data_IF_952662054934
#
_entry.id   IF_952662054934
#
_cell.length_a   1.000
_cell.length_b   1.000
_cell.length_c   1.000
_cell.angle_alpha   90.00
_cell.angle_beta   90.00
_cell.angle_gamma   90.00
#
_symmetry.space_group_name_H-M   'P 1'
#
loop_
_entity.id
_entity.type
_entity.pdbx_description
1 polymer ?
#
# COMPACT_ATOMS: atom_id res chain seq x y z
N UNK A 1 -2.44 -37.88 -21.33
CA UNK A 1 -1.65 -37.11 -21.78
C UNK A 1 -2.12 -35.59 -21.19
N UNK A 2 -2.14 -35.27 -19.41
CA UNK A 2 -2.05 -34.39 -18.87
C UNK A 2 -0.88 -33.29 -19.26
N UNK A 3 -1.31 -32.38 -19.55
CA UNK A 3 -0.56 -30.63 -19.66
C UNK A 3 -0.63 -30.18 -18.47
N UNK A 4 0.27 -29.99 -17.86
CA UNK A 4 0.43 -29.18 -16.69
C UNK A 4 0.87 -27.83 -16.46
N UNK A 5 -0.01 -26.69 -16.85
CA UNK A 5 0.05 -25.65 -17.09
C UNK A 5 0.90 -25.31 -15.62
N UNK A 6 2.41 -24.73 -16.47
CA UNK A 6 3.40 -24.50 -15.37
C UNK A 6 2.75 -22.91 -14.76
N UNK A 7 2.80 -22.88 -13.10
CA UNK A 7 2.85 -21.47 -12.80
C UNK A 7 3.82 -20.29 -12.96
N UNK A 8 2.86 -19.62 -13.73
CA UNK A 8 3.82 -18.99 -14.28
C UNK A 8 4.82 -18.19 -12.67
N UNK A 9 6.04 -18.27 -12.81
CA UNK A 9 6.88 -17.97 -11.70
C UNK A 9 6.87 -16.25 -11.58
N UNK A 10 6.63 -15.47 -10.43
CA UNK A 10 7.07 -14.59 -10.19
C UNK A 10 8.29 -13.83 -10.91
N UNK A 11 7.99 -12.53 -12.02
CA UNK A 11 9.70 -12.35 -11.97
C UNK A 11 9.95 -11.74 -10.75
N UNK A 12 11.06 -12.01 -10.40
CA UNK A 12 11.74 -11.60 -9.16
C UNK A 12 12.53 -10.26 -9.51
N UNK A 13 11.70 -9.34 -9.49
CA UNK A 13 12.02 -7.83 -9.80
C UNK A 13 11.28 -6.64 -9.68
N UNK A 14 11.75 -5.38 -9.29
CA UNK A 14 10.91 -4.26 -8.90
C UNK A 14 10.64 -4.09 -10.84
N UNK A 15 9.20 -3.39 -10.36
CA UNK A 15 8.98 -2.97 -11.80
C UNK A 15 9.72 -1.58 -12.34
N UNK A 16 10.10 -1.65 -13.86
CA UNK A 16 11.20 -1.15 -13.97
C UNK A 16 10.27 0.40 -15.38
N UNK A 17 9.25 0.11 -14.87
CA UNK A 17 8.07 1.17 -15.75
C UNK A 17 6.87 1.54 -15.31
N UNK A 18 6.70 2.55 -15.76
CA UNK A 18 5.06 3.32 -14.88
C UNK A 18 3.93 1.86 -15.82
N UNK A 19 4.28 1.42 -16.71
CA UNK A 19 3.46 0.33 -17.68
C UNK A 19 3.48 -0.75 -16.41
N UNK A 20 4.29 -1.12 -15.52
CA UNK A 20 4.77 -2.01 -14.70
C UNK A 20 3.83 -1.92 -13.38
N UNK A 21 4.18 -0.93 -12.96
CA UNK A 21 3.70 -0.69 -11.99
C UNK A 21 2.04 -0.29 -11.84
N UNK A 22 1.55 0.38 -12.63
CA UNK A 22 -0.28 -0.28 -12.76
C UNK A 22 -0.38 -1.42 -13.09
N UNK A 23 0.15 -2.57 -13.65
CA UNK A 23 0.30 -3.50 -13.75
C UNK A 23 -0.28 -4.21 -12.26
N UNK A 24 0.98 -4.13 -11.65
CA UNK A 24 1.21 -4.43 -10.34
C UNK A 24 0.05 -4.12 -9.35
N UNK A 25 -0.39 -2.68 -9.27
CA UNK A 25 -1.85 -1.86 -8.98
C UNK A 25 -3.19 -2.24 -9.28
N UNK A 26 -3.45 -2.78 -10.69
CA UNK A 26 -4.51 -3.65 -10.79
C UNK A 26 -4.54 -5.07 -10.66
N UNK A 27 -3.20 -5.68 -10.59
CA UNK A 27 -3.44 -6.72 -9.78
C UNK A 27 -3.34 -7.07 -8.66
N UNK A 28 -3.18 -6.30 -7.83
CA UNK A 28 -3.49 -5.84 -5.97
C UNK A 28 -4.90 -5.65 -5.72
N UNK A 29 -5.66 -4.55 -6.57
CA UNK A 29 -6.70 -3.89 -6.88
C UNK A 29 -7.84 -5.14 -7.12
N UNK A 30 -7.43 -6.38 -7.99
CA UNK A 30 -8.59 -7.46 -7.89
C UNK A 30 -8.27 -8.11 -6.89
N UNK A 31 -6.62 -8.39 -6.33
CA UNK A 31 -6.65 -9.36 -5.25
C UNK A 31 -7.51 -8.73 -3.87
N UNK A 32 -7.49 -7.90 -3.64
CA UNK A 32 -8.72 -6.98 -2.39
C UNK A 32 -10.10 -7.24 -2.93
N UNK A 33 -10.21 -6.92 -3.98
CA UNK A 33 -11.55 -7.55 -4.53
C UNK A 33 -12.02 -8.72 -4.53
N UNK A 34 -10.95 -10.18 -4.56
CA UNK A 34 -11.91 -11.47 -4.43
C UNK A 34 -10.96 -11.97 -2.89
N UNK A 35 -10.44 -10.89 -1.99
CA UNK A 35 -10.11 -11.20 -0.76
C UNK A 35 -11.22 -12.70 0.13
N UNK A 36 -12.69 -12.23 -0.32
CA UNK A 36 -13.52 -12.97 0.43
C UNK A 36 -14.10 -14.13 -0.23
N UNK A 37 -13.20 -14.48 -1.89
CA UNK A 37 -13.75 -15.65 -2.55
C UNK A 37 -12.84 -16.36 -2.75
N UNK A 38 -11.54 -16.05 -2.65
CA UNK A 38 -10.38 -17.02 -2.58
C UNK A 38 -9.76 -17.59 -1.57
N UNK A 39 -9.53 -19.12 -1.09
CA UNK A 39 -9.06 -19.20 -0.18
C UNK A 39 -7.73 -19.12 0.21
N UNK A 40 -7.99 -18.14 1.54
CA UNK A 40 -7.23 -18.01 2.95
C UNK A 40 -5.60 -17.51 2.18
N UNK A 41 -5.27 -16.92 1.08
CA UNK A 41 -3.87 -16.19 0.56
C UNK A 41 -3.46 -15.08 1.19
N UNK A 42 -4.82 -14.10 1.66
CA UNK A 42 -4.61 -13.00 2.08
C UNK A 42 -5.28 -12.59 3.38
N UNK A 43 -4.48 -12.12 3.83
CA UNK A 43 -5.26 -10.97 5.34
C UNK A 43 -5.27 -9.96 5.19
N UNK A 44 -5.63 -8.99 6.24
CA UNK A 44 -5.94 -7.77 5.84
C UNK A 44 -6.38 -7.44 8.08
N UNK A 45 -5.59 -6.22 7.67
CA UNK A 45 -5.41 -5.23 9.33
C UNK A 45 -6.27 -4.06 9.66
N UNK A 46 -7.03 -3.62 9.93
CA UNK A 46 -7.77 -2.14 10.24
C UNK A 46 -7.38 -1.65 11.51
N UNK A 47 -7.13 -0.83 11.43
CA UNK A 47 -6.74 0.67 12.59
C UNK A 47 -7.22 1.79 12.49
N UNK A 48 -7.94 1.83 13.46
CA UNK A 48 -8.77 2.85 13.77
C UNK A 48 -8.31 4.03 14.71
N UNK A 49 -7.60 5.47 14.45
CA UNK A 49 -7.10 6.09 15.64
C UNK A 49 -8.30 7.28 15.97
N UNK A 50 -7.99 7.81 17.06
CA UNK A 50 -8.83 9.31 17.22
C UNK A 50 -7.93 10.07 18.08
N UNK A 51 -8.14 11.17 17.79
CA UNK A 51 -7.05 12.25 18.41
C UNK A 51 -7.44 13.62 18.72
N UNK A 52 -7.77 13.72 19.95
CA UNK A 52 -8.25 15.30 19.97
C UNK A 52 -7.27 16.10 20.43
N UNK A 53 -7.03 17.23 18.94
CA UNK A 53 -5.73 18.04 18.89
C UNK A 53 -5.87 19.08 19.54
N UNK A 54 -5.76 20.03 20.47
CA UNK A 54 -6.08 21.23 21.04
C UNK A 54 -5.80 22.44 19.46
N UNK A 55 -6.97 23.18 19.61
CA UNK A 55 -7.03 24.39 18.43
C UNK A 55 -7.47 23.68 17.09
N UNK A 56 -7.60 22.18 17.23
CA UNK A 56 -8.06 21.65 15.79
C UNK A 56 -9.31 20.90 15.63
N UNK A 57 -9.27 20.22 16.88
CA UNK A 57 -10.31 19.30 17.09
C UNK A 57 -9.94 17.65 16.98
N UNK A 58 -11.51 17.45 16.93
CA UNK A 58 -11.01 15.35 16.74
C UNK A 58 -10.28 15.28 15.15
N UNK A 59 -9.35 14.75 15.19
CA UNK A 59 -8.74 14.10 13.90
C UNK A 59 -8.90 12.53 13.88
N UNK A 60 -9.51 11.85 13.05
CA UNK A 60 -9.68 10.66 12.38
C UNK A 60 -8.93 9.81 11.73
N UNK A 61 -8.06 8.59 11.90
CA UNK A 61 -7.18 8.13 11.03
C UNK A 61 -6.99 6.68 10.69
N UNK A 62 -7.99 5.82 9.64
CA UNK A 62 -7.86 4.70 9.41
C UNK A 62 -6.84 4.07 8.50
N UNK A 63 -6.35 3.02 9.02
CA UNK A 63 -5.19 2.98 7.86
C UNK A 63 -5.37 1.45 7.96
N UNK A 64 -5.84 1.00 6.43
CA UNK A 64 -6.27 -0.69 6.06
C UNK A 64 -5.16 -1.03 5.41
N UNK A 65 -4.35 -2.22 5.99
CA UNK A 65 -3.00 -2.72 5.31
C UNK A 65 -3.92 -4.11 4.72
N UNK A 66 -3.60 -4.73 3.81
CA UNK A 66 -3.95 -6.19 2.92
C UNK A 66 -2.38 -7.09 2.73
N UNK A 67 -2.35 -8.04 3.35
CA UNK A 67 -1.27 -8.96 3.60
C UNK A 67 -1.68 -10.24 2.40
N UNK A 68 -0.28 -10.68 2.07
CA UNK A 68 0.16 -11.93 1.61
C UNK A 68 0.33 -12.58 2.36
N UNK A 69 0.13 -14.14 2.48
CA UNK A 69 0.32 -14.80 3.28
C UNK A 69 1.06 -15.71 3.04
N UNK A 70 2.58 -16.23 3.56
CA UNK A 70 3.38 -17.14 3.12
C UNK A 70 4.06 -18.53 4.15
N UNK A 71 3.50 -19.78 3.78
CA UNK A 71 3.89 -20.64 4.73
C UNK A 71 5.30 -20.22 4.83
N UNK A 72 5.71 -20.64 6.58
CA UNK A 72 7.05 -20.17 7.03
C UNK A 72 7.54 -21.80 6.40
N UNK A 73 8.89 -21.64 6.09
CA UNK A 73 9.73 -22.25 5.44
C UNK A 73 10.10 -23.78 7.15
N UNK A 74 9.69 -23.30 8.29
CA UNK A 74 10.04 -24.54 9.16
C UNK A 74 8.66 -25.43 9.29
N UNK A 75 9.25 -26.41 8.96
CA UNK A 75 8.02 -27.70 8.83
C UNK A 75 7.23 -27.94 10.51
N UNK A 76 7.81 -27.10 11.33
CA UNK A 76 7.14 -27.84 12.74
C UNK A 76 6.34 -27.42 13.18
N UNK A 77 5.87 -25.73 12.44
CA UNK A 77 4.85 -24.44 12.79
C UNK A 77 4.19 -24.23 12.13
N UNK A 78 2.71 -24.21 11.77
CA UNK A 78 2.02 -23.85 11.09
C UNK A 78 1.70 -22.42 11.47
N UNK A 79 3.01 -21.70 11.04
CA UNK A 79 3.28 -20.22 11.00
C UNK A 79 2.95 -19.96 9.34
N UNK A 80 2.24 -18.69 9.05
CA UNK A 80 2.35 -17.89 7.84
C UNK A 80 3.18 -16.46 8.47
N UNK A 81 4.09 -16.26 7.54
CA UNK A 81 4.65 -15.09 7.21
C UNK A 81 3.31 -13.90 6.45
N UNK A 82 3.42 -12.94 7.31
CA UNK A 82 2.14 -11.63 6.67
C UNK A 82 3.32 -10.78 5.50
N UNK A 83 3.29 -10.35 4.81
CA UNK A 83 3.65 -9.45 3.93
C UNK A 83 2.73 -8.57 3.27
N UNK A 84 3.06 -6.72 3.61
CA UNK A 84 2.11 -6.08 3.17
C UNK A 84 2.15 -6.05 1.62
N UNK A 85 1.10 -5.95 0.70
CA UNK A 85 1.38 -5.35 -0.63
C UNK A 85 0.66 -4.27 -0.81
N UNK A 86 -0.41 -3.41 -0.39
CA UNK A 86 -1.42 -2.71 -0.21
C UNK A 86 -1.59 -1.73 1.13
N UNK A 87 -1.90 -0.54 0.97
CA UNK A 87 -1.80 0.01 1.79
C UNK A 87 -2.75 1.03 1.99
N UNK A 88 -3.78 1.43 2.70
CA UNK A 88 -4.70 2.72 2.26
C UNK A 88 -4.71 3.30 3.56
N UNK A 89 -4.79 5.03 3.83
CA UNK A 89 -5.28 5.98 4.75
C UNK A 89 -6.14 6.41 4.65
N UNK A 90 -6.60 6.67 5.11
CA UNK A 90 -8.09 7.59 5.20
C UNK A 90 -7.73 8.94 6.71
N UNK A 91 -7.71 10.10 6.32
CA UNK A 91 -7.55 10.73 7.31
C UNK A 91 -7.78 12.26 7.22
N UNK A 92 -8.53 13.34 8.62
CA UNK A 92 -8.83 14.25 8.28
C UNK A 92 -7.95 15.41 8.58
N UNK A 93 -7.64 16.45 8.01
CA UNK A 93 -7.32 17.78 8.72
C UNK A 93 -8.22 18.57 8.62
N UNK A 94 -8.92 19.05 9.70
CA UNK A 94 -10.00 19.61 9.36
C UNK A 94 -9.80 20.71 8.57
N UNK A 95 -9.91 21.32 7.98
CA UNK A 95 -11.98 20.80 7.57
C UNK A 95 -11.41 19.35 6.19
N UNK A 96 -10.24 19.49 5.66
CA UNK A 96 -9.99 18.41 4.88
C UNK A 96 -10.24 17.06 4.89
N UNK A 97 -10.54 16.40 4.02
CA UNK A 97 -9.94 14.95 3.38
C UNK A 97 -9.29 14.53 3.12
N UNK A 98 -8.05 13.62 3.73
CA UNK A 98 -7.18 13.46 3.03
C UNK A 98 -7.45 11.51 2.63
N UNK A 99 -6.64 10.80 1.75
CA UNK A 99 -6.86 9.73 1.21
C UNK A 99 -5.25 9.07 0.86
N UNK A 100 -4.45 8.41 1.04
CA UNK A 100 -3.10 7.74 0.56
C UNK A 100 -3.81 6.39 0.32
N UNK A 101 -2.79 5.87 -0.89
CA UNK A 101 -2.40 4.83 -1.20
C UNK A 101 -0.82 4.13 -1.44
N UNK A 102 -0.32 3.11 -1.06
CA UNK A 102 0.76 2.92 -0.90
C UNK A 102 0.89 1.23 -1.28
N UNK A 103 1.50 1.16 -2.67
CA UNK A 103 1.29 -0.36 -3.15
C UNK A 103 3.03 -0.74 -3.00
N UNK A 104 3.56 -1.74 -2.34
CA UNK A 104 4.35 -2.52 -2.10
C UNK A 104 5.32 -3.68 -3.16
N UNK A 105 6.00 -3.98 -3.50
CA UNK A 105 6.53 -5.06 -3.74
C UNK A 105 6.35 -6.56 -2.71
N UNK A 106 5.89 -7.22 -2.50
CA UNK A 106 5.88 -7.95 -1.56
C UNK A 106 7.09 -8.79 -1.20
N UNK A 107 7.41 -9.37 -2.31
CA UNK A 107 8.73 -10.15 -2.44
C UNK A 107 9.94 -9.74 -1.61
N UNK A 108 10.16 -7.72 -2.01
CA UNK A 108 11.11 -7.07 -1.41
C UNK A 108 10.46 -6.11 0.11
N UNK A 109 9.25 -6.15 -0.05
CA UNK A 109 8.95 -4.93 0.87
C UNK A 109 9.09 -3.28 0.71
N UNK A 110 9.41 -3.44 -1.20
CA UNK A 110 9.98 -1.79 -1.44
C UNK A 110 8.44 -1.09 -2.05
N UNK A 111 8.16 0.27 -1.09
CA UNK A 111 7.19 0.84 -2.27
C UNK A 111 7.84 0.99 -3.71
N UNK A 112 6.20 0.63 -4.61
CA UNK A 112 6.62 0.83 -5.99
C UNK A 112 5.66 1.89 -6.40
N UNK A 113 4.51 1.95 -5.76
CA UNK A 113 3.80 3.00 -6.10
C UNK A 113 3.02 4.27 -4.78
N UNK A 114 2.60 5.64 -4.98
CA UNK A 114 2.25 5.99 -3.62
C UNK A 114 0.94 6.73 -4.45
N UNK A 115 0.42 7.09 -4.00
CA UNK A 115 -1.05 8.04 -4.48
C UNK A 115 -1.48 9.04 -3.69
N UNK A 116 -1.76 10.31 -3.47
CA UNK A 116 -1.90 11.08 -2.30
C UNK A 116 -3.05 11.43 -2.81
N UNK A 117 -4.09 12.10 -2.08
CA UNK A 117 -5.08 12.71 -2.54
C UNK A 117 -5.67 13.72 -0.96
N UNK A 118 -5.90 14.94 -1.51
CA UNK A 118 -6.83 15.69 -0.33
C UNK A 118 -7.48 16.85 -1.72
N UNK A 119 -8.28 17.72 0.16
CA UNK A 119 -9.33 18.58 -0.79
C UNK A 119 -8.56 19.65 -0.89
N UNK A 120 -8.23 20.45 -2.18
CA UNK A 120 -7.52 21.74 -2.12
C UNK A 120 -8.16 22.54 -1.08
N UNK A 121 -7.27 23.87 -0.94
CA UNK A 121 -7.69 24.92 -0.52
C UNK A 121 -8.44 26.29 -1.19
N UNK A 122 -7.43 25.92 -2.90
CA UNK A 122 -7.79 26.94 -3.72
C UNK A 122 -9.10 26.81 -4.88
N UNK A 123 -9.75 25.66 -4.53
CA UNK A 123 -10.83 24.87 -5.35
C UNK A 123 -12.19 23.72 -4.64
N UNK A 124 -12.89 23.76 -5.16
CA UNK A 124 -14.12 22.47 -5.09
C UNK A 124 -13.20 21.06 -5.55
N UNK A 125 -11.79 21.06 -6.65
CA UNK A 125 -11.35 20.04 -6.28
C UNK A 125 -10.44 19.69 -5.46
N UNK A 126 -10.10 18.21 -6.19
CA UNK A 126 -8.87 17.66 -4.92
C UNK A 126 -7.49 17.96 -5.96
N UNK A 127 -6.28 18.17 -4.62
CA UNK A 127 -5.17 18.10 -4.80
C UNK A 127 -5.07 16.24 -5.25
N UNK A 128 -3.51 15.95 -5.78
CA UNK A 128 -3.67 14.89 -6.44
C UNK A 128 -2.03 14.68 -6.72
N UNK A 129 -1.18 13.41 -6.18
CA UNK A 129 0.34 13.48 -6.51
C UNK A 129 0.55 11.81 -6.51
N UNK A 130 1.11 11.59 -7.90
CA UNK A 130 1.39 10.49 -7.70
C UNK A 130 2.87 10.37 -8.12
N UNK A 131 3.68 8.89 -7.21
CA UNK A 131 4.52 8.98 -7.83
C UNK A 131 4.98 7.00 -7.92
N UNK A 132 6.04 6.77 -9.05
CA UNK A 132 6.13 5.77 -9.32
C UNK A 132 7.48 5.20 -8.81
N UNK A 133 8.04 4.19 -8.26
CA UNK A 133 9.31 3.97 -8.09
C UNK A 133 9.49 2.32 -8.78
N UNK A 134 11.18 2.31 -8.69
CA UNK A 134 11.49 1.19 -9.50
C UNK A 134 12.82 1.27 -8.75
N UNK A 135 14.03 0.00 -9.66
CA UNK A 135 14.84 -0.60 -9.18
C UNK A 135 15.48 0.35 -8.63
N UNK A 136 16.13 1.49 -9.33
CA UNK A 136 17.10 2.98 -9.71
C UNK A 136 16.50 4.20 -8.37
N UNK A 137 15.14 4.26 -7.96
CA UNK A 137 14.33 4.76 -7.33
C UNK A 137 13.17 5.35 -7.84
N UNK A 138 13.08 6.55 -8.02
CA UNK A 138 11.53 7.19 -8.90
C UNK A 138 11.78 7.22 -10.32
N UNK A 139 10.77 6.70 -10.98
CA UNK A 139 10.66 6.19 -12.58
C UNK A 139 9.92 7.60 -13.19
N UNK A 140 8.80 8.22 -12.27
CA UNK A 140 7.75 9.11 -12.82
C UNK A 140 7.14 9.94 -11.32
N UNK A 141 6.33 10.88 -11.62
CA UNK A 141 5.83 11.65 -10.95
C UNK A 141 4.51 11.84 -12.04
N UNK A 142 3.44 12.36 -11.23
CA UNK A 142 2.02 13.19 -11.98
C UNK A 142 1.54 14.26 -10.68
N UNK A 143 1.23 14.97 -10.92
CA UNK A 143 0.66 16.31 -9.92
C UNK A 143 -0.02 16.98 -10.49
N UNK A 144 -1.75 16.80 -10.32
CA UNK A 144 -2.92 17.34 -10.29
C UNK A 144 -3.08 18.53 -8.87
N UNK A 145 -3.15 19.84 -9.61
CA UNK A 145 -3.30 20.98 -8.46
C UNK A 145 -2.07 20.83 -7.66
N UNK A 146 -2.10 21.38 -6.09
CA UNK A 146 -0.90 21.63 -5.44
C UNK A 146 -0.25 19.93 -4.95
N UNK A 147 0.89 20.19 -5.14
CA UNK A 147 2.17 19.18 -4.57
C UNK A 147 2.08 19.40 -3.11
N UNK A 148 1.04 17.47 -2.59
CA UNK A 148 0.65 16.91 -1.03
C UNK A 148 2.14 16.57 -0.63
N UNK A 149 2.48 15.94 -1.44
CA UNK A 149 3.85 15.97 -0.10
C UNK A 149 5.31 15.19 -1.27
N UNK A 150 6.70 16.06 -0.91
CA UNK A 150 7.60 15.31 -1.85
C UNK A 150 7.70 13.61 -2.09
N UNK A 151 8.28 12.95 -2.86
CA UNK A 151 8.68 12.04 -3.08
C UNK A 151 9.21 11.34 -1.85
N UNK A 152 10.27 12.03 -1.17
CA UNK A 152 11.04 11.19 -0.33
C UNK A 152 10.70 11.08 0.86
N UNK A 153 9.47 11.98 1.21
CA UNK A 153 8.69 12.10 2.51
C UNK A 153 7.69 10.90 2.05
N UNK A 154 7.36 10.69 0.87
CA UNK A 154 5.91 10.01 0.18
C UNK A 154 6.62 8.40 0.47
N UNK A 155 7.66 8.08 0.31
CA UNK A 155 8.59 6.94 0.21
C UNK A 155 9.17 6.27 1.50
N UNK A 156 9.71 7.50 2.55
CA UNK A 156 9.96 7.34 4.00
C UNK A 156 8.64 6.70 4.49
N UNK A 157 7.66 7.77 4.20
CA UNK A 157 6.19 6.94 5.26
C UNK A 157 5.44 5.77 4.92
N UNK A 158 5.39 5.40 3.16
CA UNK A 158 5.56 4.48 3.01
C UNK A 158 6.12 3.14 3.75
N UNK A 159 7.49 3.47 3.91
CA UNK A 159 8.65 2.44 4.72
C UNK A 159 8.21 2.17 5.70
N UNK A 160 8.04 3.14 6.80
CA UNK A 160 7.86 3.27 7.59
C UNK A 160 6.03 2.59 8.20
N UNK A 161 5.05 3.18 7.66
CA UNK A 161 3.93 2.27 7.80
C UNK A 161 3.99 0.95 7.88
N UNK A 162 4.31 0.70 6.70
CA UNK A 162 4.62 -0.86 6.31
C UNK A 162 5.46 -2.08 7.26
N UNK A 163 6.83 -0.97 8.05
CA UNK A 163 7.48 -1.70 9.12
C UNK A 163 6.69 -2.29 9.93
N UNK A 164 5.81 -0.83 10.77
CA UNK A 164 5.32 -1.20 11.64
C UNK A 164 3.74 -1.92 11.86
N UNK A 165 3.80 -1.64 10.32
CA UNK A 165 2.30 -3.27 10.53
C UNK A 165 3.06 -4.57 10.30
N UNK A 166 4.13 -4.50 9.66
CA UNK A 166 4.24 -5.79 9.48
C UNK A 166 4.93 -7.03 10.53
N UNK A 167 5.91 -5.74 11.64
CA UNK A 167 6.27 -6.45 12.88
C UNK A 167 4.77 -6.51 13.69
N UNK A 168 3.43 -5.75 13.64
CA UNK A 168 2.75 -6.20 14.43
C UNK A 168 1.61 -7.51 14.14
N UNK A 169 1.53 -7.38 12.74
CA UNK A 169 1.07 -8.64 12.05
C UNK A 169 1.96 -9.96 12.60
N UNK A 170 3.41 -10.08 12.29
CA UNK A 170 4.21 -10.53 12.80
C UNK A 170 4.90 -11.46 14.19
N UNK A 171 3.83 -10.28 14.80
CA UNK A 171 4.11 -10.77 16.52
C UNK A 171 3.12 -11.23 17.43
N UNK A 172 1.87 -11.28 16.67
CA UNK A 172 0.80 -12.14 17.05
C UNK A 172 0.35 -13.57 17.42
#
# INVERSE_FOLDING_TARGET
MLSLAGAAGAQDGLPATVKEVRQKYAEAQQAIAMMDVEEHTRSQVTLSLQRNVPGIGIQKETVTCFFENFESDNEDEWNFIYRPFFLTVKFNVAPRQCYQEFLFDAASGKPVFVFLQQDSYQSDQKDETRYYFGPSGLISENVKGERIMSQQEAYDKAVSLQATLFNNMNSL
#
